data_IF_837289601875
#
_entry.id   IF_837289601875
#
_cell.length_a   1.000
_cell.length_b   1.000
_cell.length_c   1.000
_cell.angle_alpha   90.00
_cell.angle_beta   90.00
_cell.angle_gamma   90.00
#
_symmetry.space_group_name_H-M   'P 1'
#
loop_
_entity.id
_entity.type
_entity.pdbx_description
1 polymer ?
#
# COMPACT_ATOMS: atom_id res chain seq x y z
N UNK A 1 21.08 59.92 -26.28
CA UNK A 1 22.05 58.46 -25.87
C UNK A 1 21.40 58.92 -23.86
N UNK A 2 20.99 58.32 -23.71
CA UNK A 2 19.87 58.21 -22.60
C UNK A 2 20.28 56.76 -21.83
N UNK A 3 20.76 57.07 -20.43
CA UNK A 3 21.08 56.53 -19.40
C UNK A 3 19.99 55.87 -18.60
N UNK A 4 19.60 54.21 -19.17
CA UNK A 4 18.40 53.43 -18.07
C UNK A 4 19.20 53.04 -16.47
N UNK A 5 18.22 54.29 -15.87
CA UNK A 5 18.69 54.14 -14.57
C UNK A 5 18.23 52.85 -14.08
N UNK A 6 18.70 51.74 -14.11
CA UNK A 6 18.38 50.48 -13.05
C UNK A 6 17.62 50.68 -11.72
N UNK A 7 16.51 50.88 -11.33
CA UNK A 7 16.07 50.46 -10.27
C UNK A 7 16.36 49.81 -9.28
N UNK A 8 17.88 49.87 -8.35
CA UNK A 8 18.00 48.92 -7.70
C UNK A 8 17.61 48.64 -6.27
N UNK A 9 16.34 49.75 -6.11
CA UNK A 9 15.15 49.83 -4.72
C UNK A 9 14.20 48.70 -5.15
N UNK A 10 13.95 48.55 -5.88
CA UNK A 10 12.82 47.20 -6.27
C UNK A 10 13.10 46.00 -5.86
N UNK A 11 14.77 45.71 -6.26
CA UNK A 11 15.41 44.39 -6.17
C UNK A 11 15.92 44.10 -5.11
N UNK A 12 16.07 45.09 -4.24
CA UNK A 12 16.83 44.26 -2.73
C UNK A 12 14.92 44.08 -2.01
N UNK A 13 14.13 44.86 -2.13
CA UNK A 13 12.80 44.19 -1.92
C UNK A 13 12.90 43.03 -2.00
N UNK A 14 12.49 42.69 -3.26
CA UNK A 14 12.20 41.60 -3.93
C UNK A 14 13.18 40.23 -3.05
N UNK A 15 14.64 40.98 -3.03
CA UNK A 15 15.39 39.83 -2.47
C UNK A 15 15.36 39.57 -0.74
N UNK A 16 15.02 40.81 -0.23
CA UNK A 16 14.55 40.36 1.23
C UNK A 16 13.14 39.60 1.66
N UNK A 17 12.23 39.41 -0.17
CA UNK A 17 11.03 38.29 0.46
C UNK A 17 11.31 37.06 0.02
N UNK A 18 12.11 36.92 -0.68
CA UNK A 18 12.53 35.63 -0.73
C UNK A 18 13.64 35.22 0.53
N UNK A 19 14.49 35.90 0.82
CA UNK A 19 14.58 35.27 2.14
C UNK A 19 13.79 35.37 3.56
N UNK A 20 12.44 35.79 3.94
CA UNK A 20 11.88 35.36 4.69
C UNK A 20 11.06 34.77 4.04
N UNK A 21 11.16 34.33 2.67
CA UNK A 21 10.30 33.39 2.48
C UNK A 21 10.84 31.93 2.43
N UNK A 22 12.31 32.06 2.45
CA UNK A 22 13.40 30.23 3.01
C UNK A 22 13.11 30.57 4.10
N UNK A 23 13.33 31.63 5.45
CA UNK A 23 13.32 31.39 6.45
C UNK A 23 12.57 30.70 7.01
N UNK A 24 10.94 31.10 6.48
CA UNK A 24 9.32 30.45 6.79
C UNK A 24 9.35 28.99 6.63
N UNK A 25 10.13 28.37 5.33
CA UNK A 25 10.47 27.19 5.27
C UNK A 25 11.11 26.44 5.58
N UNK A 26 11.94 26.95 6.23
CA UNK A 26 12.88 26.73 7.36
C UNK A 26 12.17 26.17 8.19
N UNK A 27 12.04 27.07 9.14
CA UNK A 27 10.55 26.91 10.30
C UNK A 27 9.97 25.84 10.38
N UNK A 28 9.19 25.34 9.23
CA UNK A 28 8.40 24.67 9.02
C UNK A 28 8.60 23.18 8.86
N UNK A 29 9.60 22.77 9.40
CA UNK A 29 10.08 21.27 9.44
C UNK A 29 9.36 20.92 10.82
N UNK A 30 8.54 20.07 10.95
CA UNK A 30 8.12 18.93 11.69
C UNK A 30 8.97 17.98 11.75
N UNK A 31 10.43 18.10 12.14
CA UNK A 31 10.73 16.54 12.64
C UNK A 31 10.37 16.52 13.87
N UNK A 32 9.31 15.73 13.37
CA UNK A 32 8.34 14.50 14.41
C UNK A 32 7.98 13.72 13.67
N UNK A 33 9.31 12.39 14.13
CA UNK A 33 10.00 11.34 13.90
C UNK A 33 8.56 10.74 15.14
N UNK A 34 7.71 11.27 15.20
CA UNK A 34 7.16 10.30 16.24
C UNK A 34 7.21 8.44 16.20
N UNK A 35 8.43 8.28 17.20
CA UNK A 35 8.36 6.56 17.23
C UNK A 35 7.09 6.31 18.17
N UNK A 36 6.21 5.99 17.15
CA UNK A 36 4.69 5.20 17.22
C UNK A 36 4.66 4.69 18.72
N UNK A 37 4.15 5.01 19.99
CA UNK A 37 4.58 4.42 21.28
C UNK A 37 4.33 2.62 20.41
N UNK A 38 5.12 1.73 20.62
CA UNK A 38 5.01 0.36 20.77
C UNK A 38 3.59 0.13 21.57
N UNK A 39 2.12 0.05 20.95
CA UNK A 39 1.61 -0.63 21.56
C UNK A 39 1.78 -1.23 22.23
N UNK A 40 1.45 -1.95 23.63
CA UNK A 40 2.30 -2.76 24.84
C UNK A 40 1.71 -3.60 24.24
N UNK A 41 2.96 -4.83 23.47
CA UNK A 41 2.93 -6.32 22.58
C UNK A 41 2.48 -6.75 24.05
N UNK A 42 1.13 -7.57 24.14
CA UNK A 42 0.82 -8.27 24.95
C UNK A 42 1.79 -9.35 25.42
N UNK A 43 2.50 -9.36 26.37
CA UNK A 43 3.47 -10.38 26.91
C UNK A 43 3.12 -11.43 26.86
N UNK A 44 2.84 -12.04 25.82
CA UNK A 44 2.54 -13.18 25.59
C UNK A 44 4.27 -14.35 25.53
N UNK A 45 3.75 -15.10 26.12
CA UNK A 45 5.73 -15.69 26.47
C UNK A 45 5.88 -16.52 24.76
N UNK A 46 4.99 -16.79 23.96
CA UNK A 46 5.01 -17.32 23.02
C UNK A 46 5.48 -16.08 21.69
N UNK A 47 5.33 -14.76 22.13
CA UNK A 47 6.02 -13.92 21.18
C UNK A 47 7.48 -13.59 21.35
N UNK A 48 7.91 -14.04 22.50
CA UNK A 48 9.32 -13.85 22.97
C UNK A 48 10.52 -14.75 22.17
N UNK A 49 9.79 -16.00 22.39
CA UNK A 49 10.28 -16.74 21.16
C UNK A 49 10.41 -16.46 19.13
N UNK A 50 9.11 -16.21 18.77
CA UNK A 50 8.82 -15.99 17.75
C UNK A 50 9.90 -14.44 17.11
N UNK A 51 10.00 -13.64 18.19
CA UNK A 51 10.67 -12.40 17.74
C UNK A 51 12.41 -12.92 16.88
N UNK A 52 12.87 -14.14 16.81
CA UNK A 52 14.07 -14.95 16.44
C UNK A 52 13.50 -15.60 14.85
N UNK A 53 12.64 -15.70 14.69
CA UNK A 53 12.68 -15.92 12.90
C UNK A 53 11.96 -15.26 12.42
N UNK A 54 13.19 -15.24 10.94
CA UNK A 54 13.29 -14.85 10.09
C UNK A 54 11.81 -14.55 9.28
N UNK A 55 11.69 -13.42 8.38
CA UNK A 55 10.39 -13.48 7.40
C UNK A 55 10.44 -14.63 6.34
N UNK A 56 9.48 -15.47 6.25
CA UNK A 56 9.78 -16.43 5.06
C UNK A 56 8.74 -15.82 4.13
N UNK A 57 9.42 -16.09 3.24
CA UNK A 57 8.44 -16.14 2.32
C UNK A 57 8.36 -17.23 0.99
N UNK A 58 7.29 -18.07 0.74
CA UNK A 58 7.36 -19.66 -0.06
C UNK A 58 5.77 -18.72 -0.89
N UNK A 59 6.52 -18.99 -2.09
CA UNK A 59 5.86 -18.96 -3.20
C UNK A 59 5.69 -20.65 -3.36
N UNK A 60 4.28 -20.86 -4.09
CA UNK A 60 3.86 -22.29 -4.28
C UNK A 60 4.42 -22.39 -5.43
N UNK A 61 4.39 -23.43 -5.88
CA UNK A 61 5.30 -23.87 -7.45
C UNK A 61 4.64 -23.16 -8.70
N UNK A 62 4.91 -23.04 -9.88
CA UNK A 62 4.81 -22.29 -10.84
C UNK A 62 3.12 -22.12 -11.26
N UNK A 63 2.47 -23.59 -10.80
CA UNK A 63 1.13 -23.96 -10.98
C UNK A 63 0.05 -23.59 -9.57
N UNK A 64 0.64 -22.73 -8.41
CA UNK A 64 -0.20 -22.85 -7.95
C UNK A 64 0.02 -21.11 -7.12
N UNK A 65 -1.31 -20.89 -7.28
CA UNK A 65 -2.12 -19.35 -7.29
C UNK A 65 -1.90 -18.30 -6.37
N UNK A 66 -0.60 -18.78 -5.23
CA UNK A 66 -0.60 -17.85 -3.94
C UNK A 66 0.81 -17.56 -3.72
N UNK A 67 1.00 -16.60 -3.02
CA UNK A 67 2.11 -16.24 -2.54
C UNK A 67 1.60 -16.45 -0.76
N UNK A 68 2.61 -17.26 0.30
CA UNK A 68 2.67 -17.21 1.31
C UNK A 68 3.94 -16.11 1.94
N UNK A 69 3.44 -15.25 3.25
CA UNK A 69 4.48 -14.57 4.04
C UNK A 69 4.28 -14.89 5.60
N UNK A 70 5.44 -15.72 6.11
CA UNK A 70 4.86 -15.76 7.39
C UNK A 70 6.18 -14.83 8.32
N UNK A 71 5.95 -14.33 9.27
CA UNK A 71 6.78 -14.40 9.85
C UNK A 71 6.83 -14.37 11.82
N UNK A 72 6.46 -15.74 11.81
CA UNK A 72 6.08 -16.44 13.19
C UNK A 72 5.39 -16.22 14.16
N UNK A 73 4.65 -14.67 13.61
CA UNK A 73 3.33 -14.11 14.68
C UNK A 73 1.79 -14.12 13.60
N UNK A 74 2.34 -13.45 12.28
CA UNK A 74 1.21 -13.58 11.25
C UNK A 74 1.95 -14.33 10.15
N UNK A 75 0.83 -15.10 9.37
CA UNK A 75 1.11 -15.93 8.04
C UNK A 75 -0.13 -15.22 7.25
N UNK A 76 0.39 -14.26 6.19
CA UNK A 76 -0.47 -13.96 5.01
C UNK A 76 -0.37 -14.83 3.74
N UNK A 77 -1.49 -14.80 3.12
CA UNK A 77 -1.74 -15.85 2.35
C UNK A 77 -2.21 -14.73 0.94
N UNK A 78 -1.61 -14.64 0.08
CA UNK A 78 -2.26 -13.56 -1.16
C UNK A 78 -2.30 -14.27 -2.51
N UNK A 79 -3.14 -14.00 -3.21
CA UNK A 79 -3.44 -15.35 -4.63
C UNK A 79 -2.54 -14.23 -5.44
N UNK A 80 -1.88 -15.12 -6.32
CA UNK A 80 -1.03 -14.50 -7.37
C UNK A 80 -1.48 -14.88 -8.75
N UNK A 81 -1.71 -13.72 -9.69
CA UNK A 81 -1.40 -12.48 -9.26
C UNK A 81 -2.76 -11.71 -9.18
N UNK A 82 -3.71 -12.15 -9.15
CA UNK A 82 -4.92 -11.03 -8.39
C UNK A 82 -4.72 -10.04 -7.41
N UNK A 83 -3.57 -10.63 -6.26
CA UNK A 83 -3.64 -9.99 -5.29
C UNK A 83 -4.85 -9.51 -4.67
N UNK A 84 -5.60 -10.87 -4.61
CA UNK A 84 -6.39 -10.82 -3.72
C UNK A 84 -5.99 -11.11 -2.32
N UNK A 85 -6.39 -11.40 -0.98
CA UNK A 85 -5.97 -11.76 0.17
C UNK A 85 -6.76 -13.47 0.18
N UNK A 86 -6.22 -13.82 0.76
CA UNK A 86 -6.93 -15.59 0.41
C UNK A 86 -6.89 -15.78 2.02
N UNK A 87 -5.96 -15.36 3.11
CA UNK A 87 -5.73 -15.47 4.36
C UNK A 87 -5.05 -14.92 5.12
N UNK A 88 -5.16 -14.84 6.53
CA UNK A 88 -4.35 -13.88 7.60
C UNK A 88 -4.74 -15.32 9.04
N UNK A 89 -3.80 -15.67 8.94
CA UNK A 89 -3.63 -16.29 10.26
C UNK A 89 -2.90 -15.65 11.23
N UNK A 90 -3.23 -15.92 12.47
CA UNK A 90 -3.28 -15.34 13.49
C UNK A 90 -3.31 -15.67 14.74
N UNK A 91 -2.44 -15.58 15.95
CA UNK A 91 -3.05 -16.24 17.07
C UNK A 91 -3.49 -17.63 17.55
N UNK A 92 -3.14 -18.95 16.79
CA UNK A 92 -3.91 -20.03 16.49
C UNK A 92 -5.25 -19.52 15.99
N UNK A 93 -5.69 -18.52 15.25
CA UNK A 93 -6.46 -18.75 13.94
C UNK A 93 -6.39 -18.66 13.06
N UNK A 94 -6.86 -19.91 12.35
CA UNK A 94 -6.41 -20.73 10.99
C UNK A 94 -6.50 -19.46 9.76
N UNK A 95 -7.59 -18.89 9.76
CA UNK A 95 -7.58 -18.32 8.90
C UNK A 95 -8.94 -17.26 9.29
N UNK A 96 -8.77 -15.37 9.57
CA UNK A 96 -9.60 -15.04 9.60
C UNK A 96 -10.45 -14.37 8.82
N UNK A 97 -10.41 -14.74 7.74
CA UNK A 97 -11.33 -14.39 6.38
C UNK A 97 -12.19 -14.95 6.70
N UNK A 98 -13.47 -15.34 5.92
CA UNK A 98 -14.31 -16.41 5.60
C UNK A 98 -13.76 -16.72 4.60
N UNK A 99 -13.19 -18.16 4.64
CA UNK A 99 -13.16 -19.29 3.29
C UNK A 99 -13.80 -19.48 2.61
N UNK A 100 -15.49 -19.60 2.87
CA UNK A 100 -16.46 -19.73 2.21
C UNK A 100 -16.69 -19.13 1.02
N UNK A 101 -16.20 -18.12 1.19
CA UNK A 101 -16.63 -16.93 0.15
C UNK A 101 -15.63 -17.30 -1.36
N UNK A 102 -15.94 -17.02 -2.72
CA UNK A 102 -15.06 -16.95 -3.45
C UNK A 102 -13.70 -15.62 -3.11
N UNK A 103 -12.60 -15.96 -3.45
CA UNK A 103 -11.10 -15.22 -3.70
C UNK A 103 -11.45 -14.19 -3.46
N UNK A 104 -12.23 -13.53 -4.91
CA UNK A 104 -12.43 -11.80 -5.13
C UNK A 104 -13.31 -11.28 -4.17
N UNK A 105 -13.85 -11.90 -2.76
CA UNK A 105 -14.65 -11.84 -1.69
C UNK A 105 -14.27 -12.11 -0.80
N UNK A 106 -13.11 -12.17 0.08
CA UNK A 106 -12.33 -12.57 1.30
C UNK A 106 -11.78 -11.19 1.53
N UNK A 107 -10.51 -11.17 1.23
CA UNK A 107 -9.55 -9.20 1.38
C UNK A 107 -9.90 -8.73 -0.04
N UNK A 108 -10.62 -7.93 -0.42
CA UNK A 108 -9.58 -7.42 -1.31
C UNK A 108 -10.07 -5.84 -1.64
N UNK A 109 -9.73 -5.28 -2.36
CA UNK A 109 -9.92 -3.75 -2.97
C UNK A 109 -10.71 -3.48 -4.26
N UNK A 110 -11.39 -2.57 -3.97
CA UNK A 110 -12.35 -1.85 -4.81
C UNK A 110 -12.15 -0.45 -5.22
N UNK A 111 -12.94 -0.22 -6.01
CA UNK A 111 -13.20 1.14 -6.76
C UNK A 111 -14.13 1.11 -7.26
N UNK A 112 -14.83 2.66 -7.37
CA UNK A 112 -16.07 2.81 -7.57
C UNK A 112 -16.02 4.30 -8.55
N UNK A 113 -15.89 4.07 -9.66
CA UNK A 113 -15.80 5.10 -10.90
C UNK A 113 -16.99 5.46 -11.60
N UNK A 114 -16.82 6.25 -12.77
CA UNK A 114 -17.73 6.94 -13.73
C UNK A 114 -19.21 6.88 -12.97
N UNK A 115 -19.35 8.03 -12.60
CA UNK A 115 -20.72 8.61 -12.04
C UNK A 115 -21.42 7.70 -11.21
N UNK A 116 -20.42 6.83 -10.02
CA UNK A 116 -20.64 5.96 -9.32
C UNK A 116 -21.32 4.41 -10.03
N UNK A 117 -21.28 4.22 -11.08
CA UNK A 117 -21.59 2.94 -11.76
C UNK A 117 -21.36 1.93 -11.89
N UNK A 118 -19.76 2.18 -12.04
CA UNK A 118 -18.53 1.29 -12.12
C UNK A 118 -17.64 0.42 -11.34
N UNK A 119 -17.93 -0.41 -10.66
CA UNK A 119 -17.06 -1.43 -9.79
C UNK A 119 -15.73 -1.96 -10.72
N UNK A 120 -14.70 -1.78 -9.89
CA UNK A 120 -13.54 -2.83 -10.62
C UNK A 120 -12.63 -2.99 -9.10
N UNK A 121 -12.45 -4.14 -9.13
CA UNK A 121 -11.61 -5.21 -7.86
C UNK A 121 -10.74 -5.00 -7.93
N UNK A 122 -10.03 -4.22 -8.74
CA UNK A 122 -8.19 -3.62 -9.10
C UNK A 122 -7.96 -5.03 -9.01
N UNK A 123 -8.51 -5.96 -9.81
CA UNK A 123 -7.92 -7.47 -9.77
C UNK A 123 -6.31 -7.17 -10.66
N UNK A 124 -5.35 -7.77 -10.60
CA UNK A 124 -4.02 -7.52 -11.18
C UNK A 124 -3.37 -8.37 -11.60
N UNK A 125 -2.68 -8.58 -12.43
CA UNK A 125 -1.78 -9.55 -13.61
C UNK A 125 -0.92 -9.73 -13.53
N UNK A 126 0.38 -9.34 -12.98
CA UNK A 126 1.62 -9.46 -12.38
C UNK A 126 2.07 -9.14 -11.17
N UNK A 127 3.06 -10.21 -10.62
CA UNK A 127 3.49 -10.32 -9.26
C UNK A 127 4.68 -10.02 -9.44
N UNK A 128 5.29 -9.39 -8.19
CA UNK A 128 6.83 -8.94 -8.37
C UNK A 128 7.49 -9.32 -6.37
N UNK A 129 8.36 -9.58 -5.99
CA UNK A 129 9.28 -9.21 -4.77
C UNK A 129 10.19 -8.31 -4.61
N UNK A 130 10.00 -7.18 -4.13
CA UNK A 130 10.70 -6.01 -4.35
C UNK A 130 11.59 -6.06 -3.08
N UNK A 131 11.08 -6.15 -2.30
CA UNK A 131 12.10 -6.79 -1.37
C UNK A 131 12.21 -8.40 -0.31
N UNK A 132 13.36 -8.93 -0.17
CA UNK A 132 13.10 -10.03 0.52
C UNK A 132 14.31 -10.08 1.52
N UNK A 133 14.01 -10.14 2.92
CA UNK A 133 14.97 -10.22 3.75
C UNK A 133 14.76 -10.95 5.06
N UNK A 134 15.81 -11.33 6.38
CA UNK A 134 15.26 -11.67 7.06
C UNK A 134 14.19 -10.42 8.24
N UNK A 135 14.48 -9.56 7.36
CA UNK A 135 13.68 -8.43 8.71
C UNK A 135 12.13 -7.82 7.79
N UNK A 136 12.10 -8.29 6.66
CA UNK A 136 10.88 -7.55 5.60
C UNK A 136 10.89 -8.56 4.41
N UNK A 137 9.75 -8.90 4.40
CA UNK A 137 9.27 -8.88 2.99
C UNK A 137 8.17 -8.27 2.33
N UNK A 138 8.59 -7.45 0.88
CA UNK A 138 7.67 -6.58 0.31
C UNK A 138 7.42 -7.26 -0.48
N UNK A 139 5.91 -7.09 -1.26
CA UNK A 139 5.42 -7.94 -2.40
C UNK A 139 4.45 -6.87 -3.20
N UNK A 140 4.91 -6.97 -4.87
CA UNK A 140 3.92 -5.91 -5.45
C UNK A 140 2.95 -6.78 -6.32
N UNK A 141 1.90 -6.18 -6.67
CA UNK A 141 0.86 -6.99 -7.65
C UNK A 141 0.24 -5.84 -8.10
N UNK A 142 0.85 -6.10 -9.64
CA UNK A 142 0.34 -4.70 -10.26
C UNK A 142 -0.61 -5.26 -11.64
N UNK A 143 -1.57 -4.18 -12.15
CA UNK A 143 -1.68 -4.06 -13.64
C UNK A 143 -1.46 -2.95 -14.16
N UNK A 144 -1.19 -2.72 -15.66
CA UNK A 144 -1.66 -1.36 -16.24
C UNK A 144 -2.98 -1.26 -17.38
N UNK A 145 -3.41 -0.28 -17.35
CA UNK A 145 -4.61 0.09 -18.04
C UNK A 145 -5.00 -0.33 -18.96
N UNK A 146 -6.35 -1.77 -19.65
CA UNK A 146 -6.73 -1.70 -20.72
C UNK A 146 -7.87 -1.02 -21.19
N UNK A 147 -7.68 -0.55 -22.16
CA UNK A 147 -8.49 0.40 -23.20
C UNK A 147 -9.63 -0.16 -23.28
N UNK A 148 -9.36 -1.48 -23.83
CA UNK A 148 -10.28 -2.52 -24.27
C UNK A 148 -11.32 -2.86 -23.04
N UNK A 149 -11.09 -2.84 -21.93
CA UNK A 149 -12.06 -3.58 -21.05
C UNK A 149 -12.81 -1.81 -20.16
N UNK A 150 -13.95 -2.06 -20.73
CA UNK A 150 -14.81 -1.08 -20.14
C UNK A 150 -15.18 -0.64 -18.98
N UNK A 151 -14.95 -1.82 -18.02
CA UNK A 151 -14.64 -1.87 -16.42
C UNK A 151 -13.74 -1.75 -15.44
N UNK A 152 -12.36 -1.68 -16.13
CA UNK A 152 -11.61 -1.04 -15.47
C UNK A 152 -11.44 0.49 -15.90
N UNK A 153 -10.70 0.88 -14.21
CA UNK A 153 -10.66 2.45 -14.14
C UNK A 153 -9.20 2.88 -14.92
N UNK A 154 -9.34 4.23 -15.86
CA UNK A 154 -8.11 4.43 -16.54
C UNK A 154 -6.71 4.92 -15.01
N UNK A 155 -6.68 3.67 -14.71
CA UNK A 155 -5.06 3.88 -13.80
C UNK A 155 -4.46 2.44 -14.22
N UNK A 156 -2.98 2.69 -13.53
CA UNK A 156 -2.16 1.74 -13.90
C UNK A 156 -2.04 1.30 -11.71
N UNK A 157 -2.38 0.16 -11.24
CA UNK A 157 -2.59 0.01 -9.98
C UNK A 157 -1.40 -1.04 -10.01
N UNK A 158 -0.62 -0.70 -8.38
CA UNK A 158 0.16 -1.36 -7.79
C UNK A 158 0.06 -1.37 -6.53
N UNK A 159 -0.69 -3.18 -6.05
CA UNK A 159 -0.82 -3.06 -4.55
C UNK A 159 0.35 -3.65 -4.08
N UNK A 160 0.59 -3.28 -2.86
CA UNK A 160 1.93 -3.68 -1.68
C UNK A 160 1.49 -4.43 -0.63
N UNK A 161 2.16 -5.35 -0.24
CA UNK A 161 2.10 -6.06 1.29
C UNK A 161 3.13 -6.06 1.53
N UNK A 162 3.42 -6.01 2.85
CA UNK A 162 4.80 -5.50 3.26
C UNK A 162 4.41 -6.65 4.37
N UNK A 163 5.12 -7.59 5.08
CA UNK A 163 5.19 -8.09 6.71
C UNK A 163 6.59 -8.02 7.20
N UNK A 164 7.03 -7.34 8.64
CA UNK A 164 8.12 -6.84 9.25
C UNK A 164 8.01 -8.05 10.10
N UNK A 165 9.61 -8.61 10.49
CA UNK A 165 9.76 -9.39 11.44
C UNK A 165 9.59 -9.00 12.90
N UNK A 166 9.01 -9.28 13.77
CA UNK A 166 8.68 -8.95 15.30
C UNK A 166 7.20 -8.39 15.30
N UNK A 167 6.47 -8.28 14.12
CA UNK A 167 5.39 -7.63 14.06
C UNK A 167 4.12 -8.43 13.59
N UNK A 168 3.33 -8.73 14.62
CA UNK A 168 2.50 -8.88 14.45
C UNK A 168 0.93 -8.49 13.74
N UNK A 169 1.56 -8.50 12.51
CA UNK A 169 0.25 -7.61 11.19
C UNK A 169 1.46 -7.63 9.80
N UNK A 170 0.05 -6.66 8.94
CA UNK A 170 0.91 -6.78 7.36
C UNK A 170 0.48 -5.53 7.54
N UNK A 171 1.27 -4.79 6.58
CA UNK A 171 1.57 -3.19 5.93
C UNK A 171 0.80 -3.78 4.53
N UNK A 172 -0.13 -2.52 4.00
CA UNK A 172 -0.36 -2.35 3.08
C UNK A 172 -0.67 -1.24 2.43
N UNK A 173 -0.44 -0.78 0.99
CA UNK A 173 -1.02 0.13 0.16
C UNK A 173 -1.04 0.39 -0.75
N UNK A 174 -1.97 1.11 -2.03
CA UNK A 174 -1.77 1.12 -3.38
C UNK A 174 -1.24 2.01 -4.23
N UNK A 175 -0.90 1.87 -4.86
CA UNK A 175 0.50 3.16 -5.93
C UNK A 175 -0.98 3.43 -7.39
N UNK A 176 -1.46 4.34 -7.48
CA UNK A 176 -2.55 4.98 -8.27
C UNK A 176 -2.00 5.59 -9.41
N UNK A 177 -1.59 5.04 -10.27
CA UNK A 177 -0.99 6.25 -11.50
C UNK A 177 -2.04 6.83 -12.81
N UNK A 178 -1.93 7.79 -13.06
CA UNK A 178 -2.96 8.43 -14.12
C UNK A 178 -1.45 8.65 -14.91
N UNK A 179 -1.61 7.97 -16.26
CA UNK A 179 -0.76 8.95 -17.09
C UNK A 179 -1.53 9.95 -17.90
N UNK A 180 -0.58 10.52 -18.61
CA UNK A 180 -0.88 11.90 -19.10
C UNK A 180 -2.38 11.87 -20.32
N UNK A 181 -1.73 11.07 -20.89
CA UNK A 181 -2.61 10.13 -22.16
C UNK A 181 -3.82 9.42 -21.60
N UNK A 182 -4.21 8.95 -20.31
CA UNK A 182 -5.14 8.66 -19.90
C UNK A 182 -6.20 9.44 -19.57
N UNK A 183 -7.73 8.77 -20.08
CA UNK A 183 -9.11 9.61 -20.21
C UNK A 183 -9.16 10.10 -19.05
N UNK A 184 -9.72 11.38 -18.57
CA UNK A 184 -10.63 11.97 -17.43
C UNK A 184 -11.03 10.94 -16.90
N UNK A 185 -11.08 10.56 -15.22
CA UNK A 185 -11.59 9.70 -14.16
C UNK A 185 -11.95 10.34 -12.84
N UNK A 186 -13.58 9.94 -12.82
CA UNK A 186 -14.63 10.64 -11.53
C UNK A 186 -13.75 9.07 -10.45
N UNK A 187 -13.15 9.10 -9.62
CA UNK A 187 -13.08 8.05 -8.50
C UNK A 187 -14.41 8.83 -7.17
N UNK A 188 -15.35 8.09 -6.73
CA UNK A 188 -16.53 8.29 -5.38
C UNK A 188 -16.07 7.70 -4.64
N UNK A 189 -15.37 6.08 -4.35
CA UNK A 189 -14.92 5.47 -3.12
C UNK A 189 -13.57 4.43 -3.66
N UNK A 190 -12.76 4.16 -2.86
CA UNK A 190 -12.07 3.41 -2.82
C UNK A 190 -11.95 2.85 -1.47
N UNK A 191 -11.78 1.23 -1.44
CA UNK A 191 -11.53 0.91 -0.49
C UNK A 191 -10.89 -0.50 -0.09
N UNK A 192 -10.26 -1.40 0.98
CA UNK A 192 -10.01 -2.33 1.48
C UNK A 192 -10.71 -2.81 2.21
N UNK A 193 -11.78 -4.37 1.73
CA UNK A 193 -12.49 -4.52 2.36
C UNK A 193 -12.23 -6.36 3.26
N UNK A 194 -11.80 -6.65 4.22
CA UNK A 194 -12.11 -7.86 4.82
C UNK A 194 -13.55 -8.24 5.62
N UNK A 195 -13.90 -9.69 4.51
CA UNK A 195 -14.88 -10.02 4.95
C UNK A 195 -14.45 -11.54 6.18
N UNK A 196 -14.47 -11.18 7.50
CA UNK A 196 -13.94 -12.13 8.61
C UNK A 196 -14.90 -13.08 8.77
N UNK A 197 -14.34 -14.22 9.07
CA UNK A 197 -14.75 -15.41 9.41
C UNK A 197 -16.41 -14.76 10.60
N UNK A 198 -17.19 -15.15 10.22
CA UNK A 198 -18.68 -15.34 11.06
C UNK A 198 -18.92 -16.34 11.62
N UNK A 199 -19.42 -16.09 13.14
CA UNK A 199 -20.38 -17.04 13.82
C UNK A 199 -21.71 -17.70 12.52
N UNK A 200 -21.84 -18.95 12.71
CA UNK A 200 -23.07 -19.19 12.07
C UNK A 200 -24.09 -19.23 13.04
#
# INVERSE_FOLDING_TARGET
MVKKVANRRSHLKQLGFWLIMIIELLLLHPISSQKIPARKILNDDSISNSSHFAVQLKTSHPESDSVVVDNGLVEVTIENPSGYLLGIKYQGIDNVLEERNEHSDRGYWDLVWYNNTTYDKMETEYFDIITQTDDLVELSFSRTWNPDNPNLVPLNIDKRFIVHRGVPGVYMYAILERQENFPSTEMFQIRIAFKLLGKK
#
